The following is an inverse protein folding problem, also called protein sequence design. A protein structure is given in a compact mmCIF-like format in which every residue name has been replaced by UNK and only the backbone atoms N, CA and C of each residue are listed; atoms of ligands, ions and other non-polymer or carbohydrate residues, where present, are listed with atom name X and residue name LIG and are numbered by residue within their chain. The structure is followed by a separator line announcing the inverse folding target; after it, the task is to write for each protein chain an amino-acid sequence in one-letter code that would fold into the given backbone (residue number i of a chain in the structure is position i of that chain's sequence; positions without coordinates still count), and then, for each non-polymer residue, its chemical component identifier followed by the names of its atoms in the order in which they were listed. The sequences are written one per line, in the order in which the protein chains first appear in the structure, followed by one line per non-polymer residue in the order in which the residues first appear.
data_IF_084066259852
#
_entry.id   IF_084066259852
#
_cell.length_a   1.000
_cell.length_b   1.000
_cell.length_c   1.000
_cell.angle_alpha   90.00
_cell.angle_beta   90.00
_cell.angle_gamma   90.00
#
_symmetry.space_group_name_H-M   'P 1'
#
loop_
_entity.id
_entity.type
_entity.pdbx_description
1 polymer ?
#
# COMPACT_ATOMS: atom_id res chain seq x y z
N UNK A 1 -7.85 -14.30 -15.79
CA UNK A 1 -7.91 -13.29 -15.03
C UNK A 1 -5.87 -12.97 -15.10
N UNK A 2 -5.14 -12.24 -14.99
CA UNK A 2 -4.88 -11.04 -16.11
C UNK A 2 -3.41 -11.18 -16.76
N UNK A 3 -3.12 -10.02 -17.80
CA UNK A 3 -2.00 -9.67 -18.34
C UNK A 3 -0.75 -8.78 -17.58
N UNK A 4 0.43 -9.95 -17.30
CA UNK A 4 1.54 -9.15 -16.98
C UNK A 4 1.69 -8.34 -17.75
N UNK A 5 2.14 -6.72 -17.43
CA UNK A 5 2.68 -5.94 -18.05
C UNK A 5 4.21 -5.86 -18.85
N UNK A 6 4.93 -5.95 -19.52
CA UNK A 6 5.46 -5.57 -20.45
C UNK A 6 7.34 -5.85 -19.56
N UNK A 7 7.58 -6.95 -20.31
CA UNK A 7 9.04 -6.97 -19.88
C UNK A 7 10.16 -6.19 -21.22
N UNK A 8 10.53 -5.29 -21.46
CA UNK A 8 11.73 -4.75 -22.75
C UNK A 8 12.34 -5.84 -22.82
N UNK A 9 12.60 -7.22 -23.58
CA UNK A 9 13.22 -8.17 -23.92
C UNK A 9 14.24 -6.91 -24.75
N UNK A 10 15.83 -6.97 -24.67
CA UNK A 10 16.22 -6.34 -25.61
C UNK A 10 16.53 -7.55 -26.96
N UNK A 11 16.49 -7.23 -28.01
CA UNK A 11 16.01 -8.22 -29.33
C UNK A 11 17.07 -7.44 -30.10
N UNK A 12 18.23 -8.08 -30.10
CA UNK A 12 19.19 -7.73 -31.52
C UNK A 12 18.66 -7.08 -32.75
N UNK A 13 19.43 -5.97 -33.09
CA UNK A 13 19.02 -5.38 -34.25
C UNK A 13 18.81 -6.05 -36.15
N UNK A 14 18.63 -7.08 -36.35
CA UNK A 14 18.35 -8.14 -37.40
C UNK A 14 17.36 -7.85 -38.74
N UNK A 15 16.50 -7.89 -37.78
CA UNK A 15 14.94 -8.25 -38.53
C UNK A 15 14.27 -7.00 -38.31
N UNK A 16 14.57 -5.64 -38.29
CA UNK A 16 13.23 -4.59 -37.72
C UNK A 16 12.54 -4.35 -39.03
N UNK A 17 13.09 -5.08 -40.79
CA UNK A 17 12.70 -4.37 -41.23
C UNK A 17 11.24 -4.51 -41.77
N UNK A 18 11.22 -6.25 -41.86
CA UNK A 18 10.03 -7.31 -41.93
C UNK A 18 8.88 -7.21 -41.00
N UNK A 19 9.47 -7.00 -39.74
CA UNK A 19 8.39 -7.21 -38.81
C UNK A 19 7.31 -5.84 -38.74
N UNK A 20 7.88 -4.95 -39.00
CA UNK A 20 7.38 -3.57 -39.45
C UNK A 20 6.00 -3.53 -40.58
N UNK A 21 6.42 -4.09 -41.65
CA UNK A 21 5.24 -4.35 -42.48
C UNK A 21 3.70 -5.34 -42.08
N UNK A 22 4.27 -6.29 -41.14
CA UNK A 22 3.32 -7.17 -40.44
C UNK A 22 2.41 -6.52 -39.52
N UNK A 23 3.37 -5.51 -38.62
CA UNK A 23 2.48 -4.69 -37.02
C UNK A 23 1.76 -3.81 -37.79
N UNK A 24 2.12 -3.58 -38.96
CA UNK A 24 0.84 -2.20 -39.83
C UNK A 24 -0.36 -2.44 -39.97
N UNK A 25 -0.13 -4.03 -40.85
CA UNK A 25 -1.56 -4.57 -41.59
C UNK A 25 -3.27 -4.98 -40.38
N UNK A 26 -2.29 -5.46 -38.78
CA UNK A 26 -2.65 -5.83 -37.95
C UNK A 26 -3.63 -5.04 -37.02
N UNK A 27 -3.36 -3.31 -37.20
CA UNK A 27 -4.27 -2.19 -36.37
C UNK A 27 -5.24 -1.78 -37.30
N UNK A 28 -6.02 -2.44 -37.90
CA UNK A 28 -7.61 -2.59 -38.09
C UNK A 28 -8.34 -1.70 -37.12
N UNK A 29 -8.54 -0.25 -37.16
CA UNK A 29 -9.62 0.09 -35.62
C UNK A 29 -10.67 0.00 -35.69
N UNK A 30 -10.57 -1.09 -33.99
CA UNK A 30 -11.80 -1.58 -33.83
C UNK A 30 -13.08 0.09 -33.90
N UNK A 31 -14.33 -0.65 -34.42
CA UNK A 31 -14.73 0.82 -33.95
C UNK A 31 -15.27 1.34 -32.60
N UNK A 32 -15.16 2.56 -32.39
CA UNK A 32 -15.28 3.06 -31.15
C UNK A 32 -16.52 3.04 -30.73
N UNK A 33 -17.03 2.18 -29.53
CA UNK A 33 -17.85 1.87 -28.75
C UNK A 33 -19.04 3.44 -28.96
N UNK A 34 -20.29 3.47 -29.06
CA UNK A 34 -21.25 4.57 -29.24
C UNK A 34 -20.75 4.80 -27.73
N UNK A 35 -21.03 5.97 -27.34
CA UNK A 35 -20.99 6.83 -25.91
C UNK A 35 -22.65 6.36 -25.10
N UNK A 36 -22.45 5.89 -24.22
CA UNK A 36 -23.29 5.19 -22.97
C UNK A 36 -24.00 6.71 -22.91
N UNK A 37 -25.20 7.21 -23.37
CA UNK A 37 -26.30 8.36 -23.25
C UNK A 37 -26.77 7.82 -21.31
N UNK A 38 -25.87 8.35 -20.35
CA UNK A 38 -26.43 8.18 -19.26
C UNK A 38 -27.67 9.37 -18.67
N UNK A 39 -28.55 8.68 -18.34
CA UNK A 39 -29.61 9.16 -17.44
C UNK A 39 -29.80 10.88 -16.56
N UNK A 40 -30.03 11.34 -16.58
CA UNK A 40 -29.86 12.11 -16.17
C UNK A 40 -29.80 12.02 -14.45
N UNK A 41 -30.71 10.98 -14.08
CA UNK A 41 -30.52 10.06 -12.27
C UNK A 41 -28.70 9.70 -12.73
N UNK A 42 -28.48 8.82 -13.49
CA UNK A 42 -27.04 8.92 -13.58
C UNK A 42 -26.23 9.88 -13.38
N UNK A 43 -26.64 11.04 -14.34
CA UNK A 43 -25.51 12.12 -14.21
C UNK A 43 -25.50 12.65 -12.42
N UNK A 44 -26.57 12.93 -11.69
CA UNK A 44 -26.80 13.39 -10.45
C UNK A 44 -25.84 12.83 -9.49
N UNK A 45 -25.77 11.09 -9.25
CA UNK A 45 -25.22 10.27 -8.94
C UNK A 45 -23.60 10.37 -8.89
N UNK A 46 -23.01 11.03 -10.64
CA UNK A 46 -21.79 11.17 -10.48
C UNK A 46 -21.14 11.81 -10.66
N UNK A 47 -22.07 13.08 -10.21
CA UNK A 47 -21.91 14.50 -9.95
C UNK A 47 -21.48 14.41 -8.37
N UNK A 48 -22.19 14.08 -7.62
CA UNK A 48 -22.25 13.24 -5.88
C UNK A 48 -20.97 12.72 -5.88
N UNK A 49 -20.87 11.82 -6.47
CA UNK A 49 -19.25 10.81 -6.54
C UNK A 49 -18.13 11.64 -6.57
N UNK A 50 -18.27 12.50 -7.48
CA UNK A 50 -17.25 13.62 -7.94
C UNK A 50 -17.05 14.93 -6.55
N UNK A 51 -17.71 14.59 -6.59
CA UNK A 51 -17.64 15.85 -5.08
C UNK A 51 -16.90 15.32 -3.53
N UNK A 52 -17.30 14.29 -3.58
CA UNK A 52 -16.88 13.06 -2.65
C UNK A 52 -15.63 12.89 -2.85
N UNK A 53 -15.27 12.40 -4.10
CA UNK A 53 -13.89 12.20 -4.49
C UNK A 53 -12.87 13.46 -4.63
N UNK A 54 -13.33 14.41 -4.85
CA UNK A 54 -12.56 16.02 -4.39
C UNK A 54 -12.48 16.20 -2.73
N UNK A 55 -13.48 16.10 -1.74
CA UNK A 55 -13.20 16.20 -0.37
C UNK A 55 -11.78 15.26 0.04
N UNK A 56 -12.15 14.18 0.09
CA UNK A 56 -11.38 13.01 -0.16
C UNK A 56 -9.94 13.19 -0.47
N UNK A 57 -9.68 13.87 -1.43
CA UNK A 57 -8.83 14.23 -2.27
C UNK A 57 -7.67 15.07 -1.55
N UNK A 58 -8.89 16.55 -0.77
CA UNK A 58 -8.39 17.42 -0.37
C UNK A 58 -7.95 16.75 0.82
N UNK A 59 -8.40 16.32 1.69
CA UNK A 59 -8.55 15.74 3.07
C UNK A 59 -6.88 14.75 3.13
N UNK A 60 -6.82 14.16 1.79
CA UNK A 60 -5.38 13.56 1.62
C UNK A 60 -4.36 14.56 1.63
N UNK A 61 -4.04 15.20 0.75
CA UNK A 61 -3.49 16.49 0.59
C UNK A 61 -3.33 16.93 1.84
N UNK A 62 -4.09 17.73 2.43
CA UNK A 62 -3.96 18.23 4.17
C UNK A 62 -3.11 17.18 4.55
N UNK A 63 -3.72 15.87 4.62
CA UNK A 63 -2.66 15.18 5.83
C UNK A 63 -1.63 14.72 5.44
N UNK A 64 -1.25 14.19 4.05
CA UNK A 64 0.12 14.52 3.78
C UNK A 64 0.95 15.13 4.14
N UNK A 65 0.62 16.74 3.93
CA UNK A 65 1.17 17.55 4.17
C UNK A 65 1.42 17.96 6.04
N UNK A 66 1.01 17.33 7.00
CA UNK A 66 0.96 17.32 8.21
C UNK A 66 2.20 16.06 8.50
N UNK A 67 2.91 15.38 7.24
CA UNK A 67 3.44 14.26 7.49
C UNK A 67 4.87 15.08 7.54
N UNK A 68 5.86 14.35 8.58
CA UNK A 68 7.04 14.98 8.79
C UNK A 68 8.01 13.66 8.69
N UNK A 69 8.79 13.25 7.62
CA UNK A 69 9.70 12.22 7.30
C UNK A 69 10.35 11.72 8.77
N UNK A 70 10.66 10.79 9.14
CA UNK A 70 11.73 10.38 10.48
C UNK A 70 12.95 10.47 9.34
N UNK A 71 13.89 10.97 10.05
CA UNK A 71 15.76 10.75 9.74
C UNK A 71 15.94 9.28 9.94
N UNK A 72 16.47 8.64 9.05
CA UNK A 72 16.58 7.67 9.24
C UNK A 72 18.10 8.10 10.42
N UNK A 73 18.03 7.08 11.37
CA UNK A 73 18.74 6.24 12.12
C UNK A 73 19.59 4.73 12.32
N UNK A 74 20.71 4.52 11.72
CA UNK A 74 21.36 2.98 12.10
C UNK A 74 21.83 2.65 13.70
N UNK A 75 21.37 3.79 14.32
CA UNK A 75 21.60 3.13 15.78
C UNK A 75 20.20 2.97 16.60
N UNK A 76 19.44 3.32 15.90
CA UNK A 76 18.05 3.33 16.56
C UNK A 76 17.61 1.53 16.55
N UNK A 77 16.99 0.85 17.60
CA UNK A 77 17.28 -0.11 18.13
C UNK A 77 15.44 0.19 18.84
N UNK A 78 14.45 -0.92 18.41
CA UNK A 78 13.41 -1.07 19.04
C UNK A 78 13.39 -1.58 20.68
N UNK A 79 12.61 -1.71 21.67
CA UNK A 79 12.78 -2.37 23.12
C UNK A 79 12.52 -3.87 22.52
N UNK A 80 13.13 -4.42 23.89
CA UNK A 80 12.33 -5.85 23.81
C UNK A 80 11.44 -6.00 24.06
N UNK A 81 10.48 -7.04 23.43
CA UNK A 81 9.15 -7.28 23.71
C UNK A 81 8.45 -6.40 22.76
N UNK A 82 8.73 -5.86 22.09
CA UNK A 82 8.07 -4.90 21.55
C UNK A 82 7.87 -5.54 20.06
N UNK A 83 6.26 -5.89 19.74
CA UNK A 83 6.16 -6.34 18.74
C UNK A 83 6.04 -5.29 17.45
N UNK A 84 6.93 -5.80 16.41
CA UNK A 84 7.04 -5.61 14.68
C UNK A 84 6.94 -6.07 13.85
N UNK A 85 6.16 -5.47 12.89
CA UNK A 85 6.22 -6.12 11.52
C UNK A 85 6.63 -5.33 10.83
N UNK A 86 6.57 -5.97 9.33
CA UNK A 86 6.97 -5.47 8.08
C UNK A 86 6.42 -4.36 7.39
N UNK A 87 7.33 -3.35 6.35
CA UNK A 87 7.03 -2.38 5.44
C UNK A 87 5.30 -3.27 5.19
N UNK A 88 5.79 -4.25 4.28
CA UNK A 88 4.58 -4.74 3.72
C UNK A 88 3.37 -5.43 4.08
N UNK A 89 3.30 -5.50 5.46
CA UNK A 89 2.23 -5.88 6.26
C UNK A 89 1.60 -4.67 6.91
N UNK A 90 2.41 -3.51 7.23
CA UNK A 90 1.96 -2.61 7.49
C UNK A 90 1.28 -1.68 6.28
N UNK A 91 1.14 -1.65 5.35
CA UNK A 91 0.60 -1.10 3.89
C UNK A 91 -0.87 -2.15 4.28
N UNK A 92 -0.34 -2.97 4.10
CA UNK A 92 -1.87 -4.43 3.21
C UNK A 92 -3.03 -4.03 4.45
N UNK A 93 -2.03 -4.73 5.60
CA UNK A 93 -3.08 -4.64 7.17
C UNK A 93 -4.06 -3.11 7.16
N UNK A 94 -3.39 -1.92 7.41
CA UNK A 94 -3.32 -0.89 7.89
C UNK A 94 -3.70 0.40 6.80
N UNK A 95 -3.74 0.00 5.37
CA UNK A 95 -4.19 0.67 3.96
C UNK A 95 -2.98 2.12 4.45
N UNK A 96 -1.97 1.62 4.84
CA UNK A 96 -0.41 2.88 4.52
C UNK A 96 -0.05 3.37 3.55
N UNK A 97 0.40 4.32 3.01
CA UNK A 97 1.46 4.50 1.97
C UNK A 97 2.63 5.19 2.54
N UNK A 98 3.49 4.60 1.07
CA UNK A 98 5.14 4.75 1.19
C UNK A 98 5.35 5.96 2.26
N UNK A 99 4.96 7.10 1.85
CA UNK A 99 4.89 8.30 2.36
C UNK A 99 4.74 8.40 4.22
N UNK A 100 3.64 7.97 4.41
CA UNK A 100 2.84 7.61 5.53
C UNK A 100 4.28 6.40 6.32
N UNK A 101 4.28 5.64 6.11
CA UNK A 101 5.55 5.13 6.31
C UNK A 101 6.77 5.13 6.98
N UNK A 102 7.02 6.37 5.38
CA UNK A 102 8.47 7.18 5.92
C UNK A 102 8.17 8.17 7.25
N UNK A 103 7.28 8.32 7.10
CA UNK A 103 7.13 9.26 8.66
C UNK A 103 7.64 7.99 10.37
N UNK A 104 7.45 7.19 10.02
CA UNK A 104 7.80 5.99 11.16
C UNK A 104 9.11 6.20 11.54
N UNK A 105 9.44 5.20 12.70
CA UNK A 105 10.33 5.16 13.18
C UNK A 105 10.94 3.87 12.79
N UNK A 106 11.80 3.32 11.94
CA UNK A 106 12.24 2.15 11.91
C UNK A 106 13.75 1.39 12.19
N UNK A 107 13.29 0.21 11.92
CA UNK A 107 14.82 -0.59 12.38
C UNK A 107 15.37 -1.27 11.11
N UNK A 108 16.42 -1.30 10.32
CA UNK A 108 17.34 -1.95 10.18
C UNK A 108 17.79 -3.35 9.95
N UNK A 109 17.61 -4.45 9.48
CA UNK A 109 17.73 -5.48 9.48
C UNK A 109 19.29 -5.64 9.05
N UNK A 110 20.32 -6.24 9.93
CA UNK A 110 21.89 -5.78 9.47
C UNK A 110 21.85 -7.55 8.52
N UNK A 111 22.45 -6.82 7.12
CA UNK A 111 22.83 -7.66 5.93
C UNK A 111 21.63 -7.60 5.41
N UNK A 112 20.40 -7.53 5.87
CA UNK A 112 19.01 -7.26 4.98
C UNK A 112 18.33 -6.18 4.67
N UNK A 113 17.60 -5.99 2.84
CA UNK A 113 17.41 -4.84 2.88
C UNK A 113 15.78 -4.72 3.66
N UNK A 114 15.32 -5.57 4.59
CA UNK A 114 14.37 -5.79 5.43
C UNK A 114 14.42 -4.44 6.47
N UNK A 115 12.82 -3.72 6.84
CA UNK A 115 13.04 -2.97 7.66
C UNK A 115 11.75 -3.45 8.64
N UNK A 116 11.87 -3.18 10.14
CA UNK A 116 10.44 -3.27 10.90
C UNK A 116 10.18 -2.06 11.37
N UNK A 117 9.03 -1.81 11.81
CA UNK A 117 8.00 -1.07 12.03
C UNK A 117 7.43 -1.25 13.47
N UNK A 118 6.98 -0.67 14.37
CA UNK A 118 6.50 -0.93 15.35
C UNK A 118 5.07 -1.05 15.16
N UNK A 119 4.45 -2.11 15.62
CA UNK A 119 2.90 -2.24 14.96
C UNK A 119 2.02 -0.98 16.15
N UNK A 120 2.30 -0.65 16.92
CA UNK A 120 1.34 0.57 17.70
C UNK A 120 1.45 1.67 16.94
N UNK A 121 2.60 2.31 16.51
CA UNK A 121 3.15 2.99 15.68
C UNK A 121 2.53 2.93 14.32
N UNK A 122 2.23 1.95 13.42
CA UNK A 122 1.52 1.86 12.43
C UNK A 122 -0.16 1.62 12.76
N UNK A 123 -0.25 1.43 13.98
CA UNK A 123 -2.26 1.36 14.56
C UNK A 123 -2.62 2.96 14.75
N UNK A 124 -1.43 3.47 15.66
CA UNK A 124 -1.90 5.24 15.95
C UNK A 124 -1.69 6.08 14.31
N UNK A 125 -0.73 6.14 13.52
CA UNK A 125 -0.87 6.54 12.28
C UNK A 125 -2.24 5.98 11.27
N UNK A 126 -2.54 4.89 11.75
CA UNK A 126 -3.60 4.63 11.10
C UNK A 126 -4.96 4.99 11.43
N UNK A 127 -5.65 5.26 12.71
CA UNK A 127 -5.94 5.92 13.45
C UNK A 127 -6.21 7.54 13.50
N UNK A 128 -5.53 7.87 13.45
CA UNK A 128 -5.18 9.38 13.05
C UNK A 128 -5.45 9.72 11.28
N UNK A 129 -4.86 8.87 10.82
CA UNK A 129 -5.74 9.37 9.07
C UNK A 129 -7.13 9.15 9.08
N UNK A 130 -7.62 7.63 9.65
CA UNK A 130 -8.64 7.80 9.78
C UNK A 130 -9.60 8.88 10.49
N UNK A 131 -9.19 9.29 11.50
CA UNK A 131 -9.92 10.61 12.47
C UNK A 131 -9.81 11.47 11.05
N UNK A 132 -8.77 11.81 10.41
CA UNK A 132 -8.16 13.19 9.13
C UNK A 132 -9.01 13.00 8.36
N UNK A 133 -10.76 12.19 7.96
CA UNK A 133 -10.83 11.78 6.85
C UNK A 133 -10.19 11.13 5.23
N UNK A 134 -8.55 10.93 5.44
CA UNK A 134 -8.06 10.42 4.85
C UNK A 134 -7.54 9.22 4.35
N UNK A 135 -8.64 8.34 4.93
CA UNK A 135 -8.87 6.89 4.91
C UNK A 135 -8.99 6.93 3.30
N UNK A 136 -8.76 5.43 2.92
CA UNK A 136 -9.54 4.79 1.64
C UNK A 136 -10.94 4.77 2.15
N UNK A 137 -11.63 5.12 0.65
CA UNK A 137 -13.21 4.72 1.15
C UNK A 137 -13.23 3.00 1.32
N UNK A 138 -14.30 2.46 1.99
CA UNK A 138 -14.04 1.18 2.86
C UNK A 138 -13.24 0.73 4.11
N UNK A 139 -12.43 1.37 4.26
CA UNK A 139 -11.17 1.20 5.11
C UNK A 139 -11.60 1.36 6.41
N UNK A 140 -12.11 -0.01 7.07
CA UNK A 140 -12.69 -0.39 8.60
C UNK A 140 -11.16 -0.18 9.61
N UNK A 141 -10.70 0.37 10.57
CA UNK A 141 -9.47 0.00 11.45
C UNK A 141 -9.10 -1.03 12.11
N UNK A 142 -10.65 -1.70 12.49
CA UNK A 142 -10.48 -2.81 13.24
C UNK A 142 -10.25 -4.09 12.30
N UNK A 143 -10.64 -4.32 10.97
CA UNK A 143 -10.47 -5.05 10.09
C UNK A 143 -9.21 -5.51 9.31
N UNK A 144 -8.38 -6.34 10.11
CA UNK A 144 -6.98 -6.51 9.77
C UNK A 144 -7.23 -7.80 8.62
N UNK A 145 -6.92 -6.97 7.56
CA UNK A 145 -6.77 -7.52 5.87
C UNK A 145 -5.97 -8.51 6.10
N UNK A 146 -6.20 -9.49 6.16
CA UNK A 146 -5.20 -10.57 6.42
C UNK A 146 -4.44 -11.46 7.31
N UNK A 147 -3.81 -12.60 6.78
CA UNK A 147 -2.67 -12.83 8.05
C UNK A 147 -1.42 -11.71 8.11
N UNK A 148 -1.36 -11.35 9.39
CA UNK A 148 -0.32 -10.52 9.73
C UNK A 148 0.41 -11.20 10.50
N UNK A 149 1.63 -10.82 9.84
CA UNK A 149 3.15 -11.64 10.20
C UNK A 149 3.60 -10.60 11.23
N UNK A 150 2.99 -10.71 12.66
CA UNK A 150 3.63 -10.22 13.70
C UNK A 150 5.13 -10.60 14.33
N UNK A 151 5.97 -9.81 14.83
CA UNK A 151 7.44 -10.28 15.19
C UNK A 151 7.48 -9.44 16.29
N UNK A 152 7.65 -10.14 18.00
CA UNK A 152 8.41 -9.94 18.94
C UNK A 152 9.76 -10.02 19.06
N UNK A 153 10.45 -8.86 19.31
CA UNK A 153 11.75 -8.24 19.39
C UNK A 153 11.86 -9.33 20.67
N UNK A 154 12.72 -10.44 20.39
CA UNK A 154 13.45 -11.45 21.82
C UNK A 154 15.36 -11.27 21.35
N UNK A 155 15.40 -11.14 22.79
CA UNK A 155 16.82 -11.92 22.96
C UNK A 155 17.15 -13.53 23.00
N UNK A 156 17.67 -13.72 21.96
CA UNK A 156 18.22 -15.25 22.00
C UNK A 156 19.05 -15.81 23.42
N UNK A 157 18.95 -17.11 23.40
CA UNK A 157 19.77 -17.61 24.80
C UNK A 157 21.46 -17.31 24.23
N UNK A 158 21.81 -16.52 23.61
CA UNK A 158 23.05 -16.15 22.88
C UNK A 158 23.23 -14.84 22.91
N UNK A 159 22.24 -14.32 23.49
CA UNK A 159 22.16 -12.53 23.41
C UNK A 159 22.13 -12.07 21.84
N UNK A 160 21.52 -13.00 21.19
CA UNK A 160 21.31 -12.67 19.29
C UNK A 160 20.11 -12.09 19.29
N UNK A 161 19.63 -11.44 18.68
CA UNK A 161 18.17 -10.23 18.57
C UNK A 161 17.55 -11.58 17.59
N UNK A 162 16.26 -11.95 18.40
CA UNK A 162 15.54 -12.90 17.57
C UNK A 162 14.01 -12.41 17.10
N UNK A 163 13.80 -12.61 16.11
CA UNK A 163 12.23 -12.27 16.02
C UNK A 163 11.25 -13.48 16.12
N UNK A 164 10.76 -13.70 17.17
CA UNK A 164 9.81 -14.64 17.00
C UNK A 164 8.77 -13.72 16.51
N UNK A 165 8.47 -14.96 15.36
CA UNK A 165 6.96 -15.00 14.77
C UNK A 165 5.70 -15.35 15.40
N UNK A 166 4.96 -14.25 15.86
CA UNK A 166 3.53 -14.34 15.97
C UNK A 166 2.38 -14.61 14.33
N UNK A 167 1.67 -15.57 14.47
CA UNK A 167 0.72 -14.83 13.62
C UNK A 167 -0.20 -14.81 14.03
N UNK A 168 -0.74 -13.31 13.94
CA UNK A 168 -2.08 -12.84 14.25
C UNK A 168 -3.38 -13.25 13.15
N UNK A 169 -3.98 -13.83 13.08
CA UNK A 169 -5.36 -14.68 12.45
C UNK A 169 -6.50 -13.33 12.75
N UNK A 170 -7.12 -12.79 11.90
CA UNK A 170 -8.03 -11.71 12.40
C UNK A 170 -9.14 -12.14 12.71
N UNK A 171 -9.42 -11.79 14.00
CA UNK A 171 -10.60 -11.94 14.42
C UNK A 171 -11.80 -11.43 13.34
N UNK A 172 -12.74 -11.94 12.97
CA UNK A 172 -13.83 -11.18 12.26
C UNK A 172 -14.35 -10.67 13.44
N UNK A 173 -15.12 -8.85 12.65
CA UNK A 173 -16.30 -8.49 13.54
C UNK A 173 -17.10 -9.39 13.85
N UNK A 174 -17.58 -9.37 14.97
CA UNK A 174 -19.23 -10.16 15.31
C UNK A 174 -20.11 -8.74 15.31
N UNK A 175 -20.90 -9.26 14.12
CA UNK A 175 -21.80 -8.42 13.55
C UNK A 175 -22.65 -7.89 15.42
N UNK A 176 -22.86 -6.73 15.72
CA UNK A 176 -24.13 -6.05 16.50
C UNK A 176 -24.92 -5.62 16.04
#
# INVERSE_FOLDING_TARGET
MPPYRGRKEYRCSGYAEEAGAAAKLAKAAKPRQPKKVLTPEEKEAAALEKEERKKVRKAKETWEATLVPWVPNDAFRFPLKTTVLYKSDAKSAYGLTDKEMATLKHESIPRSAKTFFAQEDAKNLARRKFMAGAGKPGFQLDEVKGELRLFHKALDRNDTLILASTVAVGIKPVDL
#
